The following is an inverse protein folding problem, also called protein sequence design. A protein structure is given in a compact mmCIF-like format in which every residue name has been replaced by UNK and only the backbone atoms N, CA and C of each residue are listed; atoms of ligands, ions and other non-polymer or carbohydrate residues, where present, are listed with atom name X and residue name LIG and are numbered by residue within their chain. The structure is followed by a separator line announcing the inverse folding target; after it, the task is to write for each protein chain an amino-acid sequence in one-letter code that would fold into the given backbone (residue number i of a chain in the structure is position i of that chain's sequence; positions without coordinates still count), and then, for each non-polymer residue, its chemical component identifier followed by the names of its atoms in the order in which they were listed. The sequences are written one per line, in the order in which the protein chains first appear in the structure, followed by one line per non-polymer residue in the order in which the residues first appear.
data_IF_065979111967
#
_entry.id   IF_065979111967
#
_cell.length_a   1.000
_cell.length_b   1.000
_cell.length_c   1.000
_cell.angle_alpha   90.00
_cell.angle_beta   90.00
_cell.angle_gamma   90.00
#
_symmetry.space_group_name_H-M   'P 1'
#
loop_
_entity.id
_entity.type
_entity.pdbx_description
1 polymer ?
#
# COMPACT_ATOMS: atom_id res chain seq x y z
N UNK A 1 8.75 51.57 -38.16
CA UNK A 1 8.49 52.72 -37.35
C UNK A 1 7.14 52.26 -36.28
N UNK A 2 6.92 51.80 -35.72
CA UNK A 2 5.82 51.99 -34.60
C UNK A 2 5.65 53.16 -34.40
N UNK A 3 3.97 53.79 -34.89
CA UNK A 3 3.17 55.05 -34.53
C UNK A 3 2.98 55.26 -33.29
N UNK A 4 3.50 56.04 -32.45
CA UNK A 4 2.81 56.43 -30.78
C UNK A 4 1.46 55.88 -30.45
N UNK A 5 1.09 55.70 -29.89
CA UNK A 5 -0.01 54.80 -29.38
C UNK A 5 -0.75 56.06 -28.84
N UNK A 6 -2.17 56.13 -29.62
CA UNK A 6 -2.95 57.63 -29.16
C UNK A 6 -3.25 57.51 -27.68
N UNK A 7 -3.74 59.09 -27.01
CA UNK A 7 -3.81 59.14 -25.56
C UNK A 7 -4.52 58.23 -24.99
N UNK A 8 -6.17 58.06 -25.37
CA UNK A 8 -6.98 57.09 -25.27
C UNK A 8 -6.22 55.69 -24.97
N UNK A 9 -5.47 55.12 -25.41
CA UNK A 9 -4.51 53.82 -25.74
C UNK A 9 -3.95 53.79 -24.60
N UNK A 10 -2.96 54.94 -24.06
CA UNK A 10 -2.38 55.00 -23.23
C UNK A 10 -3.13 55.23 -22.08
N UNK A 11 -3.96 56.10 -21.87
CA UNK A 11 -5.00 55.88 -20.67
C UNK A 11 -5.22 54.84 -20.17
N UNK A 12 -5.83 53.88 -21.30
CA UNK A 12 -6.61 52.53 -20.55
C UNK A 12 -5.52 51.91 -20.61
N UNK A 13 -3.87 51.65 -20.96
CA UNK A 13 -3.56 50.95 -20.53
C UNK A 13 -2.82 51.17 -19.20
N UNK A 14 -2.71 52.70 -18.39
CA UNK A 14 -2.80 52.81 -17.39
C UNK A 14 -3.65 52.39 -16.48
N UNK A 15 -4.80 52.27 -16.31
CA UNK A 15 -6.04 52.20 -15.81
C UNK A 15 -5.77 50.44 -15.81
N UNK A 16 -5.85 49.79 -16.76
CA UNK A 16 -4.94 48.38 -16.58
C UNK A 16 -4.24 47.95 -16.14
N UNK A 17 -3.25 48.50 -15.86
CA UNK A 17 -1.72 48.17 -15.05
C UNK A 17 -2.44 48.72 -13.57
N UNK A 18 -3.10 49.75 -13.42
CA UNK A 18 -3.27 49.74 -11.65
C UNK A 18 -4.51 48.67 -11.41
N UNK A 19 -5.51 48.22 -11.94
CA UNK A 19 -5.98 47.16 -11.37
C UNK A 19 -5.47 45.46 -11.59
N UNK A 20 -4.33 45.80 -12.62
CA UNK A 20 -3.82 44.51 -12.71
C UNK A 20 -2.98 44.40 -11.39
N UNK A 21 -1.69 45.33 -10.29
CA UNK A 21 -1.51 45.48 -9.46
C UNK A 21 -2.18 45.64 -8.46
N UNK A 22 -3.42 45.86 -8.20
CA UNK A 22 -4.45 45.50 -7.35
C UNK A 22 -4.92 44.26 -7.15
N UNK A 23 -5.42 43.46 -8.58
CA UNK A 23 -5.58 42.02 -8.39
C UNK A 23 -4.56 41.49 -8.27
N UNK A 24 -3.32 41.25 -8.32
CA UNK A 24 -2.14 41.07 -7.76
C UNK A 24 -1.77 40.47 -6.56
N UNK A 25 -1.92 41.79 -5.95
CA UNK A 25 -2.10 42.16 -4.19
C UNK A 25 -3.36 41.52 -3.07
N UNK A 26 -4.20 41.53 -4.07
CA UNK A 26 -5.55 40.50 -3.67
C UNK A 26 -5.26 39.04 -3.66
N UNK A 27 -4.37 38.76 -4.40
CA UNK A 27 -3.88 36.95 -4.13
C UNK A 27 -2.78 37.03 -3.41
N UNK A 28 -2.75 38.07 -2.93
CA UNK A 28 -1.64 37.17 -1.55
C UNK A 28 -2.61 36.79 -0.27
N UNK A 29 -2.54 35.64 -0.41
CA UNK A 29 -3.69 34.86 0.68
C UNK A 29 -2.58 35.07 2.25
N UNK A 30 -3.38 35.56 2.93
CA UNK A 30 -2.96 35.62 4.37
C UNK A 30 -2.69 34.59 4.75
N UNK A 31 -1.97 34.15 5.80
CA UNK A 31 -2.06 33.16 6.76
C UNK A 31 -3.30 32.62 7.20
N UNK A 32 -3.99 33.44 7.17
CA UNK A 32 -5.64 33.06 8.27
C UNK A 32 -6.49 32.34 7.40
N UNK A 33 -6.34 31.99 6.64
CA UNK A 33 -6.93 31.12 5.52
C UNK A 33 -7.60 30.10 6.77
N UNK A 34 -8.89 30.00 6.28
CA UNK A 34 -9.67 29.12 7.43
C UNK A 34 -8.89 27.53 6.58
N UNK A 35 -8.15 26.89 7.41
CA UNK A 35 -7.39 25.51 7.26
C UNK A 35 -8.82 24.42 7.36
N UNK A 36 -9.20 23.56 6.24
CA UNK A 36 -10.31 23.22 5.77
C UNK A 36 -10.52 22.09 7.03
N UNK A 37 -11.65 22.58 7.84
CA UNK A 37 -12.43 21.97 8.82
C UNK A 37 -12.16 20.64 8.98
N UNK A 38 -12.36 20.31 8.03
CA UNK A 38 -11.85 18.39 7.96
C UNK A 38 -10.82 17.90 8.24
N UNK A 39 -9.45 18.89 8.62
CA UNK A 39 -8.50 18.46 9.34
C UNK A 39 -8.80 18.51 10.90
N UNK A 40 -9.83 19.50 11.26
CA UNK A 40 -10.36 19.23 12.43
C UNK A 40 -10.80 17.79 12.87
N UNK A 41 -11.54 17.44 11.92
CA UNK A 41 -12.46 15.98 12.13
C UNK A 41 -11.66 15.05 12.43
N UNK A 42 -10.73 14.96 13.74
CA UNK A 42 -9.82 13.73 13.56
C UNK A 42 -10.62 12.67 14.34
N UNK A 43 -11.17 11.18 14.08
CA UNK A 43 -11.81 10.44 14.83
C UNK A 43 -10.80 10.73 16.36
N UNK A 44 -11.61 10.41 17.42
CA UNK A 44 -11.18 10.22 19.03
C UNK A 44 -10.11 9.32 18.74
N UNK A 45 -10.20 8.20 18.46
CA UNK A 45 -8.57 6.93 18.40
C UNK A 45 -7.44 7.81 17.43
N UNK A 46 -7.36 8.88 16.68
CA UNK A 46 -6.96 9.64 15.84
C UNK A 46 -6.07 10.69 16.62
N UNK A 47 -7.45 11.44 17.57
CA UNK A 47 -6.76 12.74 18.42
C UNK A 47 -6.13 11.78 19.26
N UNK A 48 -6.49 10.53 19.87
CA UNK A 48 -6.32 9.75 20.99
C UNK A 48 -4.14 9.80 20.61
N UNK A 49 -4.09 9.14 19.39
CA UNK A 49 -2.47 8.73 18.74
C UNK A 49 -1.94 10.47 18.44
N UNK A 50 -2.64 11.59 18.27
CA UNK A 50 -1.66 12.95 17.63
C UNK A 50 -1.59 13.60 19.22
N UNK A 51 -2.61 13.42 20.77
CA UNK A 51 -2.12 13.74 21.44
C UNK A 51 -1.13 12.61 22.49
N UNK A 52 -0.97 11.49 21.54
CA UNK A 52 0.18 10.41 22.24
C UNK A 52 1.36 10.37 21.63
N UNK A 53 1.65 11.09 20.09
CA UNK A 53 2.93 11.54 19.36
C UNK A 53 3.64 13.04 19.97
N UNK A 54 2.35 13.69 20.84
CA UNK A 54 3.05 15.02 21.09
C UNK A 54 3.37 14.97 23.10
N UNK A 55 5.11 14.51 23.07
CA UNK A 55 6.05 14.74 22.48
C UNK A 55 6.69 14.35 21.54
N UNK A 56 7.46 14.48 20.46
CA UNK A 56 7.95 13.85 19.57
C UNK A 56 9.01 13.07 19.97
N UNK A 57 9.60 12.27 20.82
CA UNK A 57 9.90 11.38 21.44
C UNK A 57 10.37 10.15 20.43
N UNK A 58 11.34 10.08 20.14
CA UNK A 58 11.85 8.62 19.16
C UNK A 58 11.19 7.28 19.39
N UNK A 59 11.08 6.81 20.34
CA UNK A 59 10.31 5.85 21.04
C UNK A 59 8.62 5.44 20.66
N UNK A 60 8.39 7.04 21.11
CA UNK A 60 6.62 7.30 20.34
C UNK A 60 6.54 6.81 19.04
N UNK A 61 7.31 7.42 18.00
CA UNK A 61 7.41 7.32 17.21
C UNK A 61 7.74 6.10 16.18
N UNK A 62 8.66 4.99 16.80
CA UNK A 62 8.86 3.38 16.38
C UNK A 62 7.33 3.20 16.93
N UNK A 63 7.18 3.11 18.21
CA UNK A 63 5.86 2.28 18.67
C UNK A 63 4.32 2.85 17.70
N UNK A 64 4.43 3.94 17.24
CA UNK A 64 3.16 4.33 16.24
C UNK A 64 3.54 3.61 15.02
N UNK A 65 4.59 3.82 14.33
CA UNK A 65 5.30 2.83 13.05
C UNK A 65 5.20 1.64 13.34
N UNK A 66 5.18 0.86 14.32
CA UNK A 66 4.92 -0.26 14.54
C UNK A 66 3.38 -0.64 14.45
N UNK A 67 2.61 -0.13 15.14
CA UNK A 67 1.35 -0.44 15.21
C UNK A 67 0.35 -0.14 13.78
N UNK A 68 1.53 0.97 13.30
CA UNK A 68 0.67 1.42 11.72
C UNK A 68 1.04 0.16 10.79
N UNK A 69 2.42 -1.12 11.10
CA UNK A 69 2.73 -1.53 10.09
C UNK A 69 1.85 -2.86 10.84
N UNK A 70 1.42 -3.38 11.61
CA UNK A 70 0.52 -4.03 12.17
C UNK A 70 -0.49 -3.87 11.58
N UNK A 71 -1.17 -2.59 11.61
CA UNK A 71 -2.45 -2.61 11.17
C UNK A 71 -2.98 -2.51 9.68
N UNK A 72 -1.93 -2.36 8.90
CA UNK A 72 -1.98 -3.20 7.61
C UNK A 72 -1.46 -4.23 6.74
N UNK A 73 -0.37 -5.21 7.67
CA UNK A 73 -0.15 -6.60 7.48
C UNK A 73 -1.64 -7.17 8.12
N UNK A 74 -2.66 -6.82 9.05
CA UNK A 74 -3.69 -7.24 9.31
C UNK A 74 -4.94 -6.90 8.31
N UNK A 75 -5.03 -5.82 7.98
CA UNK A 75 -5.80 -5.36 6.49
C UNK A 75 -5.35 -6.00 5.76
N UNK A 76 -4.17 -5.65 5.04
CA UNK A 76 -3.98 -6.22 3.46
C UNK A 76 -3.47 -7.32 3.41
N UNK A 77 -2.85 -7.99 4.41
CA UNK A 77 -2.68 -9.38 4.30
C UNK A 77 -3.23 -10.42 4.64
N UNK A 78 -3.29 -10.64 5.95
CA UNK A 78 -4.08 -11.37 6.50
C UNK A 78 -5.84 -11.47 6.26
N UNK A 79 -6.65 -10.77 6.43
CA UNK A 79 -7.60 -10.21 6.08
C UNK A 79 -8.20 -10.86 4.35
N UNK A 80 -7.21 -10.65 3.22
CA UNK A 80 -7.50 -11.10 1.86
C UNK A 80 -7.13 -12.48 2.33
N UNK A 81 -5.61 -12.97 3.02
CA UNK A 81 -5.62 -14.21 2.60
C UNK A 81 -6.43 -15.36 3.63
N UNK A 82 -7.19 -14.54 4.26
CA UNK A 82 -8.08 -15.20 4.57
C UNK A 82 -9.72 -15.75 4.12
N UNK A 83 -9.75 -14.76 3.22
CA UNK A 83 -10.92 -14.74 2.34
C UNK A 83 -10.74 -15.80 1.58
N UNK A 84 -9.67 -15.81 0.34
CA UNK A 84 -8.78 -16.68 -0.52
C UNK A 84 -8.51 -17.64 -0.40
N UNK A 85 -8.00 -17.83 0.90
CA UNK A 85 -8.01 -19.18 1.66
C UNK A 85 -9.61 -20.07 1.80
N UNK A 86 -10.61 -18.90 2.70
CA UNK A 86 -12.01 -19.57 2.37
C UNK A 86 -13.03 -20.26 0.72
N UNK A 87 -11.97 -19.00 -0.05
CA UNK A 87 -12.92 -19.63 -1.78
C UNK A 87 -11.97 -20.82 -2.07
N UNK A 88 -11.03 -20.32 -1.70
CA UNK A 88 -10.00 -21.98 -2.01
C UNK A 88 -10.33 -23.40 -1.37
N UNK A 89 -11.26 -23.40 -0.13
CA UNK A 89 -11.47 -23.92 0.37
C UNK A 89 -13.13 -24.55 0.24
N UNK A 90 -13.95 -23.61 0.05
CA UNK A 90 -15.46 -24.21 -0.15
C UNK A 90 -15.80 -24.13 -1.66
N UNK A 91 -15.22 -23.05 -2.49
CA UNK A 91 -15.37 -22.87 -3.72
C UNK A 91 -15.00 -23.83 -5.36
N UNK A 92 -13.35 -23.70 -4.83
CA UNK A 92 -12.61 -24.09 -5.96
C UNK A 92 -12.67 -25.78 -5.53
N UNK A 93 -12.56 -26.51 -4.07
CA UNK A 93 -12.32 -27.44 -4.20
C UNK A 93 -13.20 -28.72 -3.53
N UNK A 94 -14.20 -27.85 -3.94
CA UNK A 94 -15.72 -28.44 -3.28
C UNK A 94 -16.25 -28.84 -4.48
N UNK A 95 -16.93 -27.64 -5.30
CA UNK A 95 -17.62 -27.04 -6.46
C UNK A 95 -17.64 -27.47 -7.74
N UNK A 96 -15.84 -27.41 -7.96
CA UNK A 96 -15.28 -27.13 -9.56
C UNK A 96 -14.81 -28.37 -9.54
N UNK A 97 -14.83 -29.58 -10.40
CA UNK A 97 -14.06 -30.59 -10.06
C UNK A 97 -12.75 -30.42 -11.04
N UNK A 98 -11.21 -30.59 -10.73
CA UNK A 98 -10.04 -30.47 -11.40
C UNK A 98 -10.19 -28.59 -11.13
N UNK A 99 -10.86 -28.14 -10.24
CA UNK A 99 -10.68 -26.81 -9.73
C UNK A 99 -8.88 -26.49 -9.34
N UNK A 100 -8.62 -27.26 -8.39
CA UNK A 100 -7.40 -27.27 -7.82
C UNK A 100 -6.56 -28.89 -8.52
N UNK A 101 -5.75 -28.76 -9.04
CA UNK A 101 -4.81 -29.81 -9.59
C UNK A 101 -3.71 -29.62 -8.76
N UNK A 102 -2.98 -30.25 -8.03
CA UNK A 102 -1.92 -30.58 -7.40
C UNK A 102 -0.85 -31.81 -8.56
N UNK A 103 0.24 -31.36 -8.58
CA UNK A 103 1.61 -32.27 -9.21
C UNK A 103 1.33 -33.32 -7.77
N UNK A 104 1.84 -34.85 -8.35
CA UNK A 104 1.80 -35.80 -7.15
C UNK A 104 3.27 -35.54 -6.63
N UNK A 105 3.07 -35.51 -5.25
CA UNK A 105 4.51 -35.61 -4.42
C UNK A 105 5.76 -36.07 -5.68
N UNK A 106 7.13 -35.44 -5.05
CA UNK A 106 8.30 -36.54 -5.13
C UNK A 106 7.91 -37.66 -3.82
N UNK A 107 8.87 -38.62 -4.80
CA UNK A 107 8.75 -39.71 -3.96
C UNK A 107 10.50 -40.87 -4.18
N UNK A 108 10.92 -40.96 -3.26
CA UNK A 108 12.77 -41.13 -2.54
C UNK A 108 12.21 -42.69 -2.38
N UNK A 109 13.28 -43.04 -2.57
CA UNK A 109 13.79 -44.67 -2.01
C UNK A 109 13.68 -44.58 -0.61
N UNK A 110 12.97 -45.72 0.63
CA UNK A 110 13.03 -45.06 1.60
C UNK A 110 12.03 -44.63 2.01
N UNK A 111 11.42 -43.90 1.82
CA UNK A 111 10.10 -43.15 1.85
C UNK A 111 8.70 -44.17 2.40
N UNK A 112 8.11 -43.57 2.74
CA UNK A 112 6.52 -44.17 3.23
C UNK A 112 5.63 -43.89 2.52
N UNK A 113 4.89 -44.47 1.97
CA UNK A 113 3.83 -43.62 1.60
C UNK A 113 2.88 -43.35 2.45
N UNK A 114 1.85 -42.65 3.10
CA UNK A 114 0.99 -42.37 4.47
C UNK A 114 -0.20 -43.23 3.86
N UNK A 115 -0.95 -42.85 2.59
CA UNK A 115 -2.33 -43.54 2.43
C UNK A 115 -1.68 -45.52 2.25
N UNK A 116 -0.51 -45.84 2.39
CA UNK A 116 -0.31 -47.14 1.48
C UNK A 116 -0.17 -47.65 2.45
N UNK A 117 0.99 -47.20 3.87
CA UNK A 117 1.81 -48.27 4.22
C UNK A 117 3.08 -48.40 3.53
N UNK A 118 3.28 -48.75 2.27
CA UNK A 118 3.92 -48.94 1.67
C UNK A 118 5.31 -48.31 1.78
N UNK A 119 6.58 -48.72 2.03
CA UNK A 119 8.00 -48.87 2.49
C UNK A 119 8.53 -48.62 1.15
N UNK A 120 9.50 -47.86 -0.04
CA UNK A 120 9.56 -47.61 -1.09
C UNK A 120 11.28 -48.01 -1.63
N UNK A 121 11.16 -49.31 -2.27
CA UNK A 121 12.22 -50.19 -1.80
C UNK A 121 13.75 -48.93 -2.24
N UNK A 122 15.16 -49.03 -1.55
CA UNK A 122 15.74 -49.04 -1.99
C UNK A 122 17.09 -48.91 -3.25
N UNK A 123 17.41 -47.99 -3.87
CA UNK A 123 17.95 -48.46 -5.14
C UNK A 123 18.84 -49.24 -4.92
N UNK A 124 18.94 -50.18 -5.36
CA UNK A 124 19.99 -51.11 -5.93
C UNK A 124 21.31 -50.77 -6.09
N UNK A 125 22.37 -49.73 -5.82
CA UNK A 125 23.50 -49.79 -6.40
C UNK A 125 24.36 -50.70 -5.98
N UNK A 126 24.77 -51.00 -6.88
CA UNK A 126 25.85 -52.07 -6.46
C UNK A 126 27.49 -51.39 -6.22
N UNK A 127 27.96 -52.22 -5.44
CA UNK A 127 28.90 -51.49 -4.74
C UNK A 127 30.13 -51.15 -5.46
N UNK A 128 30.24 -49.79 -5.57
CA UNK A 128 31.54 -49.31 -5.62
C UNK A 128 32.82 -49.81 -7.41
N UNK A 129 32.21 -49.22 -8.43
CA UNK A 129 33.56 -49.45 -9.15
C UNK A 129 33.61 -48.15 -10.10
N UNK A 130 32.92 -46.85 -9.33
CA UNK A 130 32.26 -45.19 -10.21
C UNK A 130 33.49 -44.30 -9.56
N UNK A 131 34.71 -44.91 -8.63
CA UNK A 131 35.71 -43.78 -8.53
C UNK A 131 36.98 -44.48 -9.25
N UNK A 132 37.97 -44.36 -10.32
CA UNK A 132 39.20 -45.07 -10.92
C UNK A 132 39.31 -43.96 -11.93
#
# INVERSE_FOLDING_TARGET
MASEPSADVRLRRQQIFTLRRQWLRDQELSPREPATQLAARTGPVAAAWARFLQPGTAWRLRTYRAAQSLSFGFRFVLVPAWIVHYYLKYHVATDVPYGHCRTKPRVYPGDTIVETGEVIPELNIPHADHHH
#
